data_IF_273075513447
#
_entry.id   IF_273075513447
#
_cell.length_a   1.000
_cell.length_b   1.000
_cell.length_c   1.000
_cell.angle_alpha   90.00
_cell.angle_beta   90.00
_cell.angle_gamma   90.00
#
_symmetry.space_group_name_H-M   'P 1'
#
loop_
_entity.id
_entity.type
_entity.pdbx_description
1 polymer ?
#
# COMPACT_ATOMS: atom_id res chain seq x y z
N UNK A 1 24.26 20.63 23.06
CA UNK A 1 24.00 19.50 22.50
C UNK A 1 23.72 19.18 20.66
N UNK A 2 24.30 18.31 19.86
CA UNK A 2 24.13 18.69 18.33
C UNK A 2 22.82 17.38 18.33
N UNK A 3 22.01 17.75 18.53
CA UNK A 3 20.93 17.02 18.06
C UNK A 3 20.93 16.19 16.85
N UNK A 4 21.30 15.03 16.69
CA UNK A 4 21.47 14.60 15.27
C UNK A 4 19.86 14.43 14.27
N UNK A 5 20.64 15.09 12.65
CA UNK A 5 19.65 16.15 11.83
C UNK A 5 18.63 14.74 11.44
N UNK A 6 18.70 13.17 11.61
CA UNK A 6 17.85 12.50 11.72
C UNK A 6 15.93 12.40 12.56
N UNK A 7 16.90 12.44 14.35
CA UNK A 7 15.74 12.92 15.08
C UNK A 7 15.20 14.33 14.76
N UNK A 8 15.72 15.59 14.30
CA UNK A 8 15.09 16.80 13.75
C UNK A 8 13.97 16.33 12.94
N UNK A 9 14.38 15.71 12.13
CA UNK A 9 13.79 15.37 10.64
C UNK A 9 12.54 14.40 11.12
N UNK A 10 12.67 13.36 11.99
CA UNK A 10 11.72 12.44 12.60
C UNK A 10 10.62 12.87 13.70
N UNK A 11 10.91 13.97 14.04
CA UNK A 11 10.11 14.73 15.01
C UNK A 11 9.14 15.87 14.48
N UNK A 12 9.88 16.56 13.13
CA UNK A 12 9.03 17.00 12.20
C UNK A 12 7.88 16.72 11.96
N UNK A 13 8.27 14.95 10.87
CA UNK A 13 7.35 14.82 10.20
C UNK A 13 6.30 13.94 11.62
N UNK A 14 6.75 13.28 12.65
CA UNK A 14 5.75 13.04 13.20
C UNK A 14 4.86 13.84 13.50
N UNK A 15 5.30 15.47 13.93
CA UNK A 15 4.25 16.30 14.23
C UNK A 15 3.27 17.55 13.41
N UNK A 16 4.25 16.96 11.74
CA UNK A 16 3.02 17.34 10.38
C UNK A 16 2.33 16.58 10.62
N UNK A 17 2.39 14.76 10.71
CA UNK A 17 1.13 13.69 10.27
C UNK A 17 0.43 13.95 11.90
N UNK A 18 0.95 13.89 13.04
CA UNK A 18 -0.25 13.82 14.18
C UNK A 18 -0.86 14.71 14.89
N UNK A 19 -0.48 15.84 14.45
CA UNK A 19 -0.69 17.38 14.84
C UNK A 19 -1.13 18.23 13.58
N UNK A 20 -0.82 17.99 12.38
CA UNK A 20 -1.03 19.37 11.48
C UNK A 20 -2.45 18.28 10.77
N UNK A 21 -2.13 17.20 9.80
CA UNK A 21 -2.82 16.11 9.88
C UNK A 21 -3.66 15.07 9.95
N UNK A 22 -3.14 14.91 11.44
CA UNK A 22 -4.07 14.48 12.42
C UNK A 22 -5.67 14.14 12.47
N UNK A 23 -6.04 13.00 12.03
CA UNK A 23 -7.67 12.48 12.36
C UNK A 23 -7.63 11.20 13.11
N UNK A 24 -8.52 11.55 13.79
CA UNK A 24 -9.22 10.78 15.06
C UNK A 24 -10.19 9.55 14.67
N UNK A 25 -9.45 8.35 13.85
CA UNK A 25 -10.17 7.12 13.63
C UNK A 25 -11.18 6.35 14.32
N UNK A 26 -10.48 6.38 15.74
CA UNK A 26 -11.30 5.81 16.60
C UNK A 26 -12.74 6.24 16.66
N UNK A 27 -12.99 7.81 17.05
CA UNK A 27 -14.02 8.34 16.67
C UNK A 27 -15.00 8.66 15.74
N UNK A 28 -13.96 9.12 14.31
CA UNK A 28 -14.98 9.52 13.22
C UNK A 28 -15.72 8.32 12.69
N UNK A 29 -14.83 6.88 12.81
CA UNK A 29 -15.06 5.85 11.58
C UNK A 29 -14.35 5.61 10.61
N UNK A 30 -14.65 4.74 9.80
CA UNK A 30 -14.90 4.22 8.55
C UNK A 30 -15.64 5.13 7.35
N UNK A 31 -14.95 5.25 6.23
CA UNK A 31 -15.90 5.65 5.18
C UNK A 31 -15.78 7.09 4.41
N UNK A 32 -16.63 7.40 3.13
CA UNK A 32 -16.21 8.38 2.28
C UNK A 32 -16.04 9.88 3.27
N UNK A 33 -16.05 9.79 4.16
CA UNK A 33 -15.79 11.50 5.20
C UNK A 33 -14.54 11.27 5.24
N UNK A 34 -13.45 11.03 4.44
CA UNK A 34 -12.06 11.50 4.66
C UNK A 34 -11.04 11.58 3.67
N UNK A 35 -10.33 12.07 3.49
CA UNK A 35 -9.17 12.87 2.40
C UNK A 35 -9.49 11.85 1.43
N UNK A 36 -9.15 11.67 -0.01
CA UNK A 36 -9.61 11.06 -0.50
C UNK A 36 -7.94 10.79 -1.34
N UNK A 37 -7.09 11.80 -1.30
CA UNK A 37 -5.83 11.80 -2.17
C UNK A 37 -4.72 12.31 -0.92
N UNK A 38 -3.69 11.93 -0.89
CA UNK A 38 -2.41 11.62 -0.46
C UNK A 38 -2.35 13.37 -0.10
N UNK A 39 -2.04 14.05 -1.28
CA UNK A 39 -2.02 15.63 -1.69
C UNK A 39 -3.42 16.00 -0.22
N UNK A 40 -4.75 15.86 -0.77
CA UNK A 40 -5.54 16.41 0.75
C UNK A 40 -5.18 16.09 1.66
N UNK A 41 -4.72 15.02 2.62
CA UNK A 41 -4.05 14.51 3.86
C UNK A 41 -3.32 16.04 3.64
N UNK A 42 -2.05 16.01 2.93
CA UNK A 42 -0.88 17.50 3.31
C UNK A 42 -1.67 18.50 3.54
N UNK A 43 -2.58 19.11 2.76
CA UNK A 43 -3.45 19.83 3.09
C UNK A 43 -4.16 20.56 4.31
N UNK A 44 -4.53 19.30 4.71
CA UNK A 44 -4.82 19.20 6.04
C UNK A 44 -6.29 19.96 6.75
N UNK A 45 -7.08 20.69 5.32
CA UNK A 45 -8.06 21.43 4.96
C UNK A 45 -9.77 20.44 5.17
N UNK A 46 -9.60 18.98 4.78
CA UNK A 46 -10.19 18.27 5.15
C UNK A 46 -11.79 18.02 6.35
N UNK A 47 -12.62 18.52 6.60
CA UNK A 47 -13.37 18.40 7.35
C UNK A 47 -13.45 16.96 9.09
N UNK A 48 -12.93 16.17 8.11
CA UNK A 48 -12.34 14.94 9.51
C UNK A 48 -11.17 15.64 9.86
N UNK A 49 -9.95 15.96 9.36
CA UNK A 49 -8.46 17.11 10.17
C UNK A 49 -9.51 17.70 10.81
N UNK A 50 -10.40 18.73 10.48
CA UNK A 50 -10.86 19.58 11.05
C UNK A 50 -12.22 19.96 12.38
N UNK A 51 -12.67 18.25 12.54
CA UNK A 51 -13.55 17.92 13.45
C UNK A 51 -12.94 18.12 14.90
N UNK A 52 -13.68 18.67 15.59
CA UNK A 52 -13.59 18.80 16.91
C UNK A 52 -12.67 17.69 17.47
N UNK A 53 -13.38 16.03 17.62
CA UNK A 53 -12.78 15.14 17.84
C UNK A 53 -11.31 15.50 17.45
N UNK A 54 -10.68 15.42 16.14
CA UNK A 54 -9.53 15.56 15.67
C UNK A 54 -8.56 16.36 16.19
N UNK A 55 -9.45 17.72 16.14
CA UNK A 55 -8.68 18.80 17.13
C UNK A 55 -8.42 18.72 18.29
N UNK A 56 -8.89 18.06 19.38
CA UNK A 56 -8.78 17.84 20.33
C UNK A 56 -7.56 16.60 20.72
N UNK A 57 -7.71 15.52 19.59
CA UNK A 57 -6.50 14.89 19.44
C UNK A 57 -4.99 15.39 19.15
N UNK A 58 -5.41 16.39 17.97
CA UNK A 58 -4.31 17.02 17.40
C UNK A 58 -3.69 18.05 18.76
N UNK A 59 -4.47 18.66 19.79
CA UNK A 59 -3.27 19.07 20.35
C UNK A 59 -3.04 18.50 21.64
N UNK A 60 -3.28 17.43 22.30
CA UNK A 60 -3.21 16.28 22.91
C UNK A 60 -2.04 15.50 22.41
N UNK A 61 -1.88 15.52 21.43
CA UNK A 61 -0.33 15.03 20.33
C UNK A 61 0.72 16.40 20.13
N UNK A 62 0.19 17.37 20.28
CA UNK A 62 1.00 18.49 20.45
C UNK A 62 1.93 18.47 22.06
N UNK A 63 0.84 18.68 22.64
CA UNK A 63 1.43 18.33 24.00
C UNK A 63 2.31 17.51 24.28
N UNK A 64 1.77 16.32 24.26
CA UNK A 64 3.34 15.02 24.38
C UNK A 64 4.50 14.96 23.66
N UNK A 65 4.55 16.06 22.77
CA UNK A 65 5.33 16.11 21.80
C UNK A 65 6.88 17.28 22.47
N UNK A 66 5.81 18.59 22.79
CA UNK A 66 6.54 19.56 23.54
C UNK A 66 7.38 18.91 24.96
N UNK A 67 6.24 18.03 25.23
CA UNK A 67 6.82 17.55 27.28
C UNK A 67 7.96 16.51 26.72
N UNK A 68 7.85 15.84 25.81
CA UNK A 68 9.10 15.27 25.01
C UNK A 68 10.31 16.05 24.92
N UNK A 69 10.22 16.86 24.22
CA UNK A 69 11.26 17.80 23.77
C UNK A 69 11.90 18.15 24.86
N UNK A 70 11.09 18.79 25.97
CA UNK A 70 11.22 19.57 27.33
C UNK A 70 12.28 18.52 27.90
N UNK A 71 11.35 17.32 28.49
CA UNK A 71 12.35 16.30 28.88
C UNK A 71 13.53 15.84 28.44
N UNK A 72 14.16 15.22 26.90
CA UNK A 72 15.22 15.45 26.39
C UNK A 72 16.26 16.93 26.24
N UNK A 73 15.31 17.89 26.14
CA UNK A 73 16.32 18.88 26.88
C UNK A 73 17.48 18.89 28.17
N UNK A 74 16.56 18.43 28.97
CA UNK A 74 16.83 18.23 30.65
C UNK A 74 17.72 17.20 30.56
N UNK A 75 18.02 16.24 29.03
CA UNK A 75 18.80 14.94 29.59
C UNK A 75 17.91 13.90 30.82
N UNK A 76 16.69 13.86 30.57
CA UNK A 76 16.38 13.40 31.14
C UNK A 76 15.56 11.86 30.19
N UNK A 77 15.69 11.90 29.30
CA UNK A 77 14.99 10.96 27.87
C UNK A 77 15.90 10.35 26.65
N UNK A 78 15.85 9.46 26.25
CA UNK A 78 16.37 8.89 25.16
C UNK A 78 15.76 9.57 24.01
N UNK A 79 15.99 10.75 23.01
CA UNK A 79 14.78 11.00 22.41
C UNK A 79 14.48 10.11 21.00
N UNK A 80 15.31 9.12 20.69
CA UNK A 80 15.03 8.07 19.74
C UNK A 80 13.44 6.80 20.86
N UNK A 81 14.18 6.62 21.46
CA UNK A 81 13.15 5.66 22.47
C UNK A 81 11.65 6.73 22.45
N UNK A 82 11.71 7.63 23.19
CA UNK A 82 10.52 8.90 22.90
C UNK A 82 9.63 8.80 21.76
N UNK A 83 10.59 9.24 20.82
CA UNK A 83 9.69 9.24 19.42
C UNK A 83 8.98 8.18 19.04
N UNK A 84 9.69 6.81 19.42
CA UNK A 84 9.35 5.54 18.56
C UNK A 84 8.10 5.33 19.79
N UNK A 85 7.91 5.57 21.02
CA UNK A 85 6.55 5.23 21.69
C UNK A 85 5.25 6.39 21.67
N UNK A 86 5.71 7.47 21.36
CA UNK A 86 5.13 8.52 20.44
C UNK A 86 4.44 8.23 19.60
N UNK A 87 5.34 7.70 18.21
CA UNK A 87 5.10 7.45 17.39
C UNK A 87 4.07 6.06 17.33
N UNK A 88 4.21 4.78 18.12
CA UNK A 88 2.99 3.74 18.64
C UNK A 88 1.70 4.47 19.01
N UNK A 89 2.09 5.43 20.16
CA UNK A 89 0.83 5.89 20.38
C UNK A 89 0.03 6.50 19.45
N UNK A 90 0.70 7.46 18.57
CA UNK A 90 -0.25 7.99 17.72
C UNK A 90 -0.69 7.17 16.47
N UNK A 91 -0.29 5.90 16.45
CA UNK A 91 -0.89 5.13 15.64
C UNK A 91 -2.03 3.94 16.56
N UNK A 92 -2.07 4.20 18.05
CA UNK A 92 -3.25 3.51 18.24
C UNK A 92 -2.28 2.16 18.84
N UNK A 93 -1.58 2.02 19.47
CA UNK A 93 -0.54 0.75 19.44
C UNK A 93 0.17 0.70 20.68
N UNK A 94 0.20 2.04 21.37
CA UNK A 94 0.79 1.64 22.79
C UNK A 94 0.53 1.07 23.89
N UNK A 95 -0.56 0.06 23.62
CA UNK A 95 -0.75 -1.34 24.85
C UNK A 95 -0.03 -2.19 23.90
N UNK A 96 0.63 -2.72 22.99
CA UNK A 96 0.40 -3.61 22.06
C UNK A 96 1.79 -3.85 22.59
N UNK A 97 2.39 -4.94 23.74
CA UNK A 97 3.76 -5.39 24.14
C UNK A 97 4.82 -5.74 23.29
N UNK A 98 4.09 -6.57 22.06
CA UNK A 98 5.20 -7.21 21.25
C UNK A 98 5.68 -5.68 20.13
N UNK A 99 4.87 -4.98 19.78
CA UNK A 99 5.23 -3.53 19.21
C UNK A 99 6.35 -2.96 19.56
N UNK A 100 6.16 -2.47 21.20
CA UNK A 100 6.75 -1.75 21.47
C UNK A 100 8.15 -2.91 21.67
N UNK A 101 8.37 -4.03 22.08
CA UNK A 101 9.62 -4.50 21.96
C UNK A 101 10.45 -5.11 20.65
N UNK A 102 9.59 -4.91 19.25
CA UNK A 102 9.95 -4.96 18.20
C UNK A 102 10.36 -3.77 17.40
N UNK A 103 9.92 -2.95 17.68
CA UNK A 103 9.85 -1.43 16.85
C UNK A 103 10.78 -1.01 16.82
N UNK A 104 11.54 -0.25 15.71
CA UNK A 104 13.04 -0.02 15.72
C UNK A 104 13.11 1.23 15.17
N UNK A 105 14.01 2.05 15.58
CA UNK A 105 14.29 3.39 14.95
C UNK A 105 14.32 3.52 13.68
N UNK A 106 15.11 2.43 12.66
CA UNK A 106 14.85 2.61 11.31
C UNK A 106 13.32 2.12 10.88
N UNK A 107 12.90 1.38 11.53
CA UNK A 107 11.47 1.25 10.73
C UNK A 107 10.68 2.46 11.00
N UNK A 108 10.79 3.19 12.31
CA UNK A 108 9.91 4.40 12.78
C UNK A 108 10.30 5.72 11.86
N UNK A 109 11.37 5.45 11.38
CA UNK A 109 12.12 6.69 10.42
C UNK A 109 11.25 6.17 8.88
N UNK A 110 11.63 5.26 8.97
CA UNK A 110 11.00 5.11 7.44
C UNK A 110 9.51 5.20 7.39
N UNK A 111 8.85 4.42 8.16
CA UNK A 111 7.31 4.88 7.90
C UNK A 111 7.36 6.41 8.70
N UNK A 112 7.40 7.04 9.19
CA UNK A 112 7.63 8.34 9.03
C UNK A 112 7.82 9.50 7.65
N UNK A 113 9.28 8.62 6.97
CA UNK A 113 9.35 9.27 5.46
C UNK A 113 8.26 8.77 4.68
N UNK A 114 7.70 7.34 4.98
CA UNK A 114 6.67 7.53 3.80
C UNK A 114 5.39 7.45 4.15
N UNK A 115 5.70 8.97 5.30
CA UNK A 115 4.20 9.12 5.89
C UNK A 115 2.67 7.78 5.97
N UNK A 116 3.33 7.28 7.08
CA UNK A 116 2.49 5.96 7.21
C UNK A 116 1.94 6.13 8.48
N UNK A 117 1.65 7.34 9.39
CA UNK A 117 1.03 6.98 10.51
C UNK A 117 -0.36 7.23 10.28
N UNK A 118 -0.90 8.16 9.66
CA UNK A 118 -2.73 7.86 9.17
C UNK A 118 -3.20 6.50 8.61
N UNK A 119 -2.34 5.91 7.85
CA UNK A 119 -2.74 4.59 7.23
C UNK A 119 -2.84 3.56 8.28
N UNK A 120 -1.48 3.69 9.28
CA UNK A 120 -1.56 2.55 10.65
C UNK A 120 -2.35 2.51 11.36
N UNK A 121 -2.55 4.55 11.71
CA UNK A 121 -3.70 4.74 12.24
C UNK A 121 -4.62 3.88 11.89
N UNK A 122 -5.29 4.52 10.85
CA UNK A 122 -6.92 3.80 10.13
C UNK A 122 -6.87 2.55 10.68
N UNK A 123 -5.81 1.51 9.79
CA UNK A 123 -5.76 0.11 9.92
C UNK A 123 -5.54 -0.37 11.14
N UNK A 124 -5.50 0.32 12.77
CA UNK A 124 -5.08 -0.38 13.80
C UNK A 124 -6.72 0.27 14.91
N UNK A 125 -6.85 1.57 14.31
CA UNK A 125 -8.08 2.01 15.30
C UNK A 125 -9.29 1.48 14.51
N UNK A 126 -9.92 1.84 13.25
CA UNK A 126 -11.29 1.30 12.39
C UNK A 126 -11.29 -0.31 12.52
N UNK A 127 -12.33 -0.57 12.54
CA UNK A 127 -13.50 -1.87 13.09
C UNK A 127 -13.92 -1.81 11.61
N UNK A 128 -13.70 -2.69 10.65
CA UNK A 128 -14.90 -3.56 9.54
C UNK A 128 -15.03 -4.86 9.83
N UNK A 129 -16.09 -5.25 10.12
CA UNK A 129 -16.17 -6.48 10.25
C UNK A 129 -17.33 -7.29 9.31
N UNK A 130 -17.60 -6.66 8.26
CA UNK A 130 -18.42 -7.27 7.33
C UNK A 130 -17.87 -6.87 6.07
N UNK A 131 -17.49 -7.49 5.26
CA UNK A 131 -17.73 -7.19 3.68
C UNK A 131 -18.49 -6.25 3.44
N UNK A 132 -18.83 -5.98 1.99
CA UNK A 132 -19.38 -4.89 1.02
C UNK A 132 -20.13 -5.40 1.17
N UNK A 133 -20.66 -7.07 0.58
CA UNK A 133 -21.60 -7.81 0.57
C UNK A 133 -22.16 -8.49 1.93
N UNK A 134 -21.85 -7.81 3.05
CA UNK A 134 -22.48 -8.33 4.63
C UNK A 134 -21.85 -9.71 5.10
N UNK A 135 -21.10 -9.68 4.44
CA UNK A 135 -19.99 -11.06 5.15
C UNK A 135 -19.37 -10.94 5.92
N UNK A 136 -19.70 -11.34 7.40
CA UNK A 136 -19.03 -11.49 8.57
C UNK A 136 -17.42 -11.47 8.30
N UNK A 137 -16.34 -10.82 9.10
CA UNK A 137 -14.93 -10.86 8.91
C UNK A 137 -14.85 -11.69 10.67
N UNK A 138 -13.91 -12.49 10.79
CA UNK A 138 -13.36 -12.64 11.43
C UNK A 138 -12.23 -11.71 12.44
N UNK A 139 -12.87 -10.98 13.39
CA UNK A 139 -12.68 -9.97 14.42
C UNK A 139 -11.10 -9.98 14.54
N UNK A 140 -10.80 -11.44 15.36
CA UNK A 140 -9.63 -11.72 16.14
C UNK A 140 -8.68 -11.90 14.97
N UNK A 141 -8.69 -12.62 13.73
CA UNK A 141 -7.67 -12.84 12.64
C UNK A 141 -7.25 -11.39 11.71
N UNK A 142 -8.32 -10.71 11.91
CA UNK A 142 -8.24 -9.18 11.11
C UNK A 142 -7.29 -8.48 11.99
N UNK A 143 -7.62 -8.15 13.47
CA UNK A 143 -6.39 -8.05 14.37
C UNK A 143 -4.86 -8.72 14.20
N UNK A 144 -5.01 -9.71 13.57
CA UNK A 144 -3.70 -10.75 14.28
C UNK A 144 -3.03 -10.02 12.93
N UNK A 145 -3.60 -9.74 11.39
CA UNK A 145 -3.28 -9.86 10.58
C UNK A 145 -2.43 -8.06 10.54
N UNK A 146 -3.26 -7.31 10.96
CA UNK A 146 -2.97 -5.85 11.31
C UNK A 146 -2.04 -5.09 12.26
N UNK A 147 -1.44 -6.13 12.88
CA UNK A 147 -0.67 -6.33 13.95
C UNK A 147 0.50 -6.69 13.50
N UNK A 148 0.67 -7.90 12.71
CA UNK A 148 1.84 -8.59 12.05
C UNK A 148 2.38 -7.72 11.26
N UNK A 149 1.21 -7.04 10.09
CA UNK A 149 1.51 -5.78 9.34
C UNK A 149 1.72 -4.48 10.30
N UNK A 150 1.49 -4.44 11.06
CA UNK A 150 2.04 -3.10 11.61
C UNK A 150 3.68 -3.72 12.14
N UNK A 151 3.39 -4.51 13.20
CA UNK A 151 4.65 -4.75 13.55
C UNK A 151 6.32 -4.85 12.43
N UNK A 152 5.83 -6.01 10.95
CA UNK A 152 6.56 -5.69 10.00
C UNK A 152 7.34 -4.61 9.49
N UNK A 153 6.17 -3.61 9.56
CA UNK A 153 6.86 -2.05 9.08
C UNK A 153 7.51 -1.71 10.08
N UNK A 154 7.23 -1.59 11.25
CA UNK A 154 8.27 -1.05 12.56
C UNK A 154 9.34 -1.94 12.93
N UNK A 155 9.92 -3.05 12.20
CA UNK A 155 10.99 -3.86 12.34
C UNK A 155 12.56 -2.70 11.79
N UNK A 156 12.49 -2.73 10.71
CA UNK A 156 13.41 -2.37 9.97
C UNK A 156 12.86 -1.92 8.49
N UNK A 157 13.63 -0.28 7.58
CA UNK A 157 13.17 -0.41 6.86
C UNK A 157 12.48 -0.74 5.52
N UNK A 158 12.94 -2.31 5.44
CA UNK A 158 12.58 -3.42 4.76
C UNK A 158 11.61 -4.50 5.34
N UNK A 159 11.36 -4.79 6.44
CA UNK A 159 10.49 -5.29 7.09
C UNK A 159 9.08 -5.98 6.62
N UNK A 160 8.39 -4.96 6.27
CA UNK A 160 7.44 -4.95 5.33
C UNK A 160 7.44 -5.87 4.19
N UNK A 161 8.21 -4.80 3.08
CA UNK A 161 8.72 -6.46 1.95
C UNK A 161 8.96 -7.72 2.14
N UNK A 162 10.15 -7.77 3.49
CA UNK A 162 10.58 -8.74 3.47
C UNK A 162 9.13 -9.93 4.69
N UNK A 163 8.21 -9.32 5.39
CA UNK A 163 7.30 -10.37 5.93
C UNK A 163 6.44 -10.51 4.92
N UNK A 164 5.87 -9.74 3.69
CA UNK A 164 5.05 -10.41 2.75
C UNK A 164 5.39 -11.20 2.01
N UNK A 165 6.74 -11.90 1.66
CA UNK A 165 7.33 -12.71 1.36
C UNK A 165 8.36 -13.85 1.66
N UNK A 166 7.74 -13.61 3.06
CA UNK A 166 8.72 -15.19 3.83
C UNK A 166 7.45 -15.76 4.82
N UNK A 167 6.63 -15.03 4.40
CA UNK A 167 5.21 -15.71 5.22
C UNK A 167 5.02 -17.37 4.61
N UNK A 168 4.33 -18.45 5.08
CA UNK A 168 3.85 -19.62 4.55
C UNK A 168 3.20 -19.31 3.01
N UNK A 169 2.12 -18.57 3.54
CA UNK A 169 1.09 -17.87 2.39
C UNK A 169 1.88 -17.14 1.38
N UNK A 170 2.20 -16.34 1.92
CA UNK A 170 3.11 -15.45 0.46
C UNK A 170 4.45 -16.41 -0.11
N UNK A 171 5.04 -17.29 0.49
CA UNK A 171 5.47 -18.32 -0.36
C UNK A 171 4.76 -19.47 -1.37
N UNK A 172 3.84 -19.69 -0.36
CA UNK A 172 3.07 -20.69 -1.30
C UNK A 172 2.40 -20.03 -3.18
N UNK A 173 2.25 -18.55 -2.56
CA UNK A 173 1.30 -17.40 -3.37
C UNK A 173 2.57 -17.15 -4.77
N UNK A 174 3.67 -18.12 -4.53
CA UNK A 174 4.76 -17.54 -5.53
C UNK A 174 4.76 -19.09 -6.14
N UNK A 175 4.93 -19.67 -5.25
CA UNK A 175 4.93 -21.46 -6.04
C UNK A 175 4.94 -21.87 -7.27
N UNK A 176 5.53 -22.17 -7.86
CA UNK A 176 5.46 -22.75 -9.47
C UNK A 176 6.32 -21.11 -10.23
N UNK A 177 7.03 -20.28 -9.43
CA UNK A 177 8.18 -19.83 -10.26
C UNK A 177 9.22 -20.04 -9.95
N UNK A 178 10.20 -19.81 -10.46
CA UNK A 178 11.83 -20.22 -10.03
C UNK A 178 12.30 -19.12 -9.07
N UNK A 179 13.43 -19.42 -8.63
CA UNK A 179 14.19 -18.53 -7.44
C UNK A 179 15.00 -17.13 -8.37
N UNK A 180 14.99 -17.21 -9.95
CA UNK A 180 15.03 -16.20 -10.82
C UNK A 180 14.11 -15.36 -10.96
N UNK A 181 12.78 -15.63 -11.32
CA UNK A 181 11.56 -14.84 -10.96
C UNK A 181 11.35 -14.52 -9.88
N UNK A 182 11.39 -15.08 -8.60
CA UNK A 182 10.98 -14.53 -8.07
C UNK A 182 11.87 -12.95 -7.32
N UNK A 183 13.56 -13.46 -7.62
CA UNK A 183 13.97 -12.37 -7.61
C UNK A 183 13.46 -11.00 -8.28
N UNK A 184 13.71 -11.20 -9.71
CA UNK A 184 12.79 -10.12 -10.96
C UNK A 184 11.37 -9.65 -10.10
N UNK A 185 10.80 -10.76 -9.72
CA UNK A 185 9.50 -9.74 -9.43
C UNK A 185 9.64 -9.50 -8.13
N UNK A 186 10.49 -9.49 -6.99
CA UNK A 186 10.73 -8.68 -5.77
C UNK A 186 11.62 -7.32 -6.22
N UNK A 187 12.26 -7.67 -7.15
CA UNK A 187 13.26 -5.90 -7.88
C UNK A 187 12.41 -4.81 -8.45
N UNK A 188 12.11 -3.71 -7.32
CA UNK A 188 11.80 -2.83 -8.34
C UNK A 188 11.86 -2.46 -9.69
N UNK A 189 11.17 -1.96 -10.71
CA UNK A 189 11.21 -1.61 -12.24
C UNK A 189 10.57 -0.25 -12.48
N UNK A 190 11.39 0.14 -13.01
CA UNK A 190 11.40 1.97 -13.40
C UNK A 190 11.67 1.99 -14.83
N UNK A 191 10.73 3.11 -15.17
CA UNK A 191 10.90 3.34 -16.83
C UNK A 191 10.66 4.83 -16.84
N UNK A 192 11.48 5.70 -17.88
CA UNK A 192 10.73 7.10 -18.77
C UNK A 192 10.64 6.43 -19.52
N UNK A 193 8.83 7.83 -19.97
CA UNK A 193 8.57 7.54 -21.09
C UNK A 193 8.89 8.97 -21.95
N UNK A 194 7.90 9.55 -23.04
CA UNK A 194 7.51 10.47 -23.63
C UNK A 194 7.27 11.77 -22.70
N UNK A 195 7.93 12.92 -22.71
CA UNK A 195 7.55 13.79 -21.79
C UNK A 195 7.89 14.00 -20.48
N UNK A 196 8.75 12.76 -20.30
CA UNK A 196 8.91 12.76 -18.63
C UNK A 196 8.14 11.95 -18.14
N UNK A 197 7.15 11.48 -18.17
CA UNK A 197 6.38 10.94 -17.77
C UNK A 197 7.01 9.54 -17.38
N UNK A 198 6.75 8.91 -16.09
CA UNK A 198 7.54 7.60 -15.36
C UNK A 198 6.65 6.74 -14.88
N UNK A 199 6.95 5.32 -15.25
CA UNK A 199 6.32 4.20 -14.51
C UNK A 199 7.09 3.78 -13.72
N UNK A 200 6.98 3.58 -12.44
CA UNK A 200 7.72 3.14 -11.92
C UNK A 200 6.87 1.92 -10.79
N UNK A 201 7.23 0.69 -9.97
CA UNK A 201 7.63 0.57 -8.76
C UNK A 201 7.76 1.30 -7.45
N UNK A 202 7.10 1.19 -6.55
CA UNK A 202 7.78 1.67 -4.94
C UNK A 202 8.92 1.45 -4.68
N UNK A 203 9.49 1.85 -3.78
CA UNK A 203 11.23 1.57 -3.15
C UNK A 203 11.42 0.10 -2.82
N UNK A 204 12.45 -0.67 -2.57
CA UNK A 204 12.24 -1.85 -1.96
C UNK A 204 11.80 -1.93 -0.66
N UNK A 205 11.37 -0.91 -0.26
CA UNK A 205 10.44 -1.04 1.04
C UNK A 205 9.01 -1.46 1.07
N UNK A 206 8.39 -0.75 -0.13
CA UNK A 206 7.13 -1.14 -0.77
C UNK A 206 6.00 -0.42 0.01
N UNK A 207 6.21 0.33 1.23
CA UNK A 207 5.84 1.48 2.15
C UNK A 207 4.69 2.18 1.34
N UNK A 208 5.24 2.64 0.25
CA UNK A 208 4.94 3.59 -1.13
C UNK A 208 2.46 2.82 -1.23
N UNK A 209 2.78 1.22 -1.23
CA UNK A 209 1.59 0.44 -1.52
C UNK A 209 0.36 1.00 -0.26
N UNK A 210 0.51 1.64 0.49
CA UNK A 210 -0.12 1.64 1.43
C UNK A 210 -0.80 3.10 1.04
N UNK A 211 -0.56 3.78 0.37
CA UNK A 211 -0.82 5.51 -0.17
C UNK A 211 -1.52 4.88 -1.58
N UNK A 212 -1.27 3.79 -2.44
CA UNK A 212 -1.15 3.73 -3.67
C UNK A 212 -3.18 3.37 -3.66
N UNK A 213 -3.82 2.61 -3.08
CA UNK A 213 -5.06 2.62 -2.96
C UNK A 213 -5.51 3.86 -2.74
N UNK A 214 -5.18 4.75 -2.28
CA UNK A 214 -5.76 6.40 -2.46
C UNK A 214 -5.99 7.06 -4.04
N UNK A 215 -5.06 6.41 -4.95
CA UNK A 215 -4.91 6.93 -6.30
C UNK A 215 -6.38 5.78 -6.96
N UNK A 216 -7.26 6.14 -8.35
CA UNK A 216 -8.43 5.63 -8.79
C UNK A 216 -9.34 6.04 -7.36
N UNK A 217 -9.75 6.57 -6.31
CA UNK A 217 -10.88 6.87 -5.68
C UNK A 217 -11.00 6.34 -4.27
N UNK A 218 -11.81 7.22 -4.03
CA UNK A 218 -12.11 7.01 -2.17
C UNK A 218 -12.40 5.71 -1.61
N UNK A 219 -13.53 4.68 -2.85
CA UNK A 219 -13.80 3.69 -2.77
C UNK A 219 -13.09 2.37 -1.97
N UNK A 220 -11.36 2.53 -2.06
CA UNK A 220 -10.91 1.30 -1.74
C UNK A 220 -9.66 2.07 -0.29
N UNK A 221 -9.51 3.63 -0.22
CA UNK A 221 -8.68 3.79 1.09
C UNK A 221 -8.61 3.03 1.90
N UNK A 222 -7.34 2.93 2.50
CA UNK A 222 -7.38 2.56 3.90
C UNK A 222 -8.27 2.67 5.43
N UNK A 223 -8.93 3.80 5.07
CA UNK A 223 -9.57 4.67 5.88
C UNK A 223 -11.37 4.76 5.50
N UNK A 224 -11.21 4.27 4.11
CA UNK A 224 -12.79 4.12 3.66
C UNK A 224 -13.56 2.20 3.89
N UNK A 225 -12.29 1.41 3.54
CA UNK A 225 -12.55 0.14 3.11
C UNK A 225 -11.56 -0.44 4.10
N UNK A 226 -10.81 -0.51 4.97
CA UNK A 226 -9.73 -0.93 5.18
C UNK A 226 -9.17 -2.65 4.99
N UNK A 227 -10.18 -3.44 4.83
CA UNK A 227 -9.75 -4.69 4.42
C UNK A 227 -9.74 -4.85 2.83
N UNK A 228 -10.21 -3.74 2.05
CA UNK A 228 -9.70 -3.85 0.57
C UNK A 228 -8.41 -3.48 0.23
N UNK A 229 -7.17 -2.66 0.82
CA UNK A 229 -6.21 -2.36 1.28
C UNK A 229 -5.65 -4.13 1.48
N UNK A 230 -6.27 -5.06 2.23
CA UNK A 230 -4.66 -5.87 2.66
C UNK A 230 -4.64 -6.71 1.91
N UNK A 231 -5.57 -7.38 1.00
CA UNK A 231 -4.97 -7.61 -0.13
C UNK A 231 -3.81 -7.49 -0.93
N UNK A 232 -3.82 -6.10 -1.16
CA UNK A 232 -2.31 -5.40 -1.57
C UNK A 232 -1.22 -5.50 -0.61
N UNK A 233 -1.65 -4.98 0.54
CA UNK A 233 -0.45 -5.15 1.34
C UNK A 233 -0.04 -6.29 2.10
N UNK A 234 -0.54 -7.32 1.89
CA UNK A 234 -0.33 -8.55 2.51
C UNK A 234 -0.26 -9.52 1.56
N UNK A 235 -0.29 -9.35 0.84
CA UNK A 235 0.00 -10.78 -0.61
C UNK A 235 1.52 -10.72 -1.41
N UNK A 236 2.35 -11.64 -1.13
CA UNK A 236 3.23 -11.60 -2.08
C UNK A 236 3.27 -11.22 -3.11
N UNK A 237 2.28 -11.84 -4.18
CA UNK A 237 1.84 -12.04 -5.36
C UNK A 237 1.26 -10.52 -5.76
N UNK A 238 0.56 -9.68 -5.13
CA UNK A 238 0.08 -8.49 -5.17
C UNK A 238 1.17 -7.42 -5.49
N UNK A 239 0.99 -6.26 -6.43
CA UNK A 239 2.02 -4.89 -6.47
C UNK A 239 1.39 -3.77 -7.28
N UNK A 240 1.75 -3.06 -7.30
CA UNK A 240 1.44 -1.43 -8.24
C UNK A 240 2.44 -0.81 -9.07
N UNK A 241 2.30 -0.75 -10.29
CA UNK A 241 2.76 0.16 -11.24
C UNK A 241 2.08 1.68 -10.73
N UNK A 242 2.91 2.23 -10.09
CA UNK A 242 2.82 3.93 -10.22
C UNK A 242 3.12 4.40 -11.38
N UNK A 243 2.47 5.52 -11.51
CA UNK A 243 2.52 6.75 -13.05
C UNK A 243 2.97 8.24 -11.95
N UNK A 244 4.28 8.79 -12.37
CA UNK A 244 4.45 9.65 -12.29
C UNK A 244 4.67 10.65 -13.17
N UNK A 245 4.20 12.07 -12.80
CA UNK A 245 4.19 13.25 -14.00
C UNK A 245 5.08 14.45 -14.01
N UNK A 246 6.14 15.01 -14.88
CA UNK A 246 6.31 16.09 -14.18
C UNK A 246 5.84 17.34 -13.89
N UNK A 247 4.76 17.45 -13.89
CA UNK A 247 4.09 18.40 -13.76
C UNK A 247 3.11 18.39 -12.73
N UNK A 248 3.44 17.01 -11.32
CA UNK A 248 2.91 16.70 -10.39
C UNK A 248 4.14 16.24 -9.52
N UNK A 249 4.75 17.15 -8.97
CA UNK A 249 5.91 15.83 -8.33
C UNK A 249 5.56 16.06 -6.98
N UNK A 250 4.50 15.92 -6.53
CA UNK A 250 4.63 14.78 -4.60
C UNK A 250 4.42 14.03 -4.74
N UNK A 251 3.30 13.83 -5.31
CA UNK A 251 3.18 12.34 -5.70
C UNK A 251 2.88 11.33 -6.93
N UNK A 252 2.59 10.19 -7.42
CA UNK A 252 2.16 9.33 -7.62
C UNK A 252 0.61 10.31 -8.69
N UNK A 253 0.50 9.95 -9.84
CA UNK A 253 -0.67 10.47 -10.68
C UNK A 253 -1.77 9.89 -10.85
N UNK A 254 -1.23 8.09 -10.78
CA UNK A 254 -1.86 7.19 -11.37
C UNK A 254 -1.02 6.11 -11.04
N UNK A 255 -2.35 5.16 -10.73
CA UNK A 255 -1.78 3.50 -10.38
C UNK A 255 -2.01 2.45 -11.53
N UNK A 256 -1.37 1.47 -11.31
CA UNK A 256 -2.38 0.12 -12.13
C UNK A 256 -2.00 -1.02 -11.18
N UNK A 257 -3.01 -1.63 -10.41
CA UNK A 257 -2.55 -3.04 -10.06
C UNK A 257 -2.27 -4.39 -10.90
N UNK A 258 -1.20 -4.84 -10.36
CA UNK A 258 -0.68 -6.42 -11.24
C UNK A 258 -0.16 -7.00 -10.56
N UNK A 259 -1.06 -8.14 -11.15
CA UNK A 259 -0.94 -9.62 -9.86
C UNK A 259 -0.42 -10.67 -10.36
N UNK A 260 0.30 -12.17 -9.84
CA UNK A 260 0.80 -12.90 -10.38
C UNK A 260 -0.09 -13.71 -9.90
N UNK A 261 -0.85 -14.09 -10.76
CA UNK A 261 -1.59 -15.46 -11.36
C UNK A 261 -1.38 -16.73 -12.01
N UNK A 262 -2.37 -17.66 -11.51
CA UNK A 262 -1.88 -18.86 -12.18
C UNK A 262 -3.17 -19.07 -12.66
N UNK A 263 -2.69 -19.65 -14.44
CA UNK A 263 -3.91 -20.12 -15.02
C UNK A 263 -3.59 -21.69 -15.44
N UNK A 264 -4.94 -22.71 -15.46
CA UNK A 264 -5.08 -23.88 -15.82
C UNK A 264 -5.90 -23.89 -17.16
N UNK A 265 -4.73 -24.22 -18.35
CA UNK A 265 -4.98 -24.00 -19.61
C UNK A 265 -5.94 -25.22 -19.62
N UNK A 266 -6.68 -25.39 -20.74
CA UNK A 266 -7.48 -26.39 -21.19
C UNK A 266 -6.23 -27.40 -22.07
N UNK A 267 -6.13 -28.38 -20.90
CA UNK A 267 -4.81 -29.58 -21.64
C UNK A 267 -3.49 -29.46 -20.61
N UNK A 268 -3.54 -28.66 -20.04
CA UNK A 268 -2.32 -28.36 -19.23
C UNK A 268 -2.37 -29.06 -17.49
N UNK A 269 -1.26 -29.87 -17.67
CA UNK A 269 -1.13 -30.42 -16.53
C UNK A 269 -1.31 -30.02 -15.03
N UNK A 270 -0.02 -28.79 -15.30
CA UNK A 270 0.40 -27.74 -13.82
C UNK A 270 -0.16 -26.39 -14.38
N UNK A 271 -0.88 -25.47 -13.49
CA UNK A 271 -0.93 -24.18 -13.33
C UNK A 271 0.37 -23.02 -13.45
N UNK A 272 0.09 -22.96 -14.81
CA UNK A 272 1.33 -21.43 -15.57
C UNK A 272 1.05 -20.33 -14.98
N UNK A 273 2.26 -19.16 -14.51
CA UNK A 273 2.04 -18.29 -14.14
C UNK A 273 1.32 -17.09 -15.08
N UNK A 274 0.65 -15.93 -14.63
CA UNK A 274 0.43 -15.40 -15.49
C UNK A 274 0.74 -13.90 -14.48
N UNK A 275 0.95 -12.61 -15.67
CA UNK A 275 0.80 -11.50 -15.08
C UNK A 275 -0.49 -10.77 -15.23
N UNK A 276 -0.89 -10.38 -14.32
CA UNK A 276 -2.32 -9.99 -14.60
C UNK A 276 -2.66 -8.45 -14.60
N UNK A 277 -2.59 -7.35 -15.14
CA UNK A 277 -2.85 -5.62 -15.60
C UNK A 277 -3.96 -5.80 -15.35
N UNK A 278 -4.48 -4.95 -13.72
CA UNK A 278 -5.40 -4.15 -13.84
C UNK A 278 -5.28 -2.45 -14.59
N UNK A 279 -6.91 -2.22 -14.96
CA UNK A 279 -7.26 -0.56 -15.28
C UNK A 279 -5.93 0.31 -14.89
N UNK A 280 -5.40 0.95 -15.31
CA UNK A 280 -5.02 2.07 -15.22
C UNK A 280 -6.27 3.38 -14.53
N UNK A 281 -6.01 4.05 -13.55
CA UNK A 281 -6.63 4.79 -12.51
C UNK A 281 -5.65 6.03 -12.31
N UNK A 282 -6.44 7.36 -12.63
CA UNK A 282 -5.92 8.43 -11.92
C UNK A 282 -5.97 8.96 -10.44
N UNK A 283 -5.17 9.30 -10.22
CA UNK A 283 -5.52 10.23 -8.75
C UNK A 283 -6.71 11.52 -9.14
N UNK A 284 -8.05 11.45 -8.40
CA UNK A 284 -8.73 12.50 -8.77
C UNK A 284 -8.46 14.49 -8.64
N UNK A 285 -7.80 14.27 -7.87
CA UNK A 285 -6.56 15.68 -7.39
C UNK A 285 -5.97 16.19 -8.27
N UNK A 286 -4.98 15.41 -9.35
CA UNK A 286 -3.80 15.25 -9.99
C UNK A 286 -4.75 16.09 -11.42
N UNK A 287 -4.68 17.51 -11.65
CA UNK A 287 -5.25 17.71 -13.01
C UNK A 287 -4.62 17.48 -14.37
N UNK A 288 -3.74 16.39 -14.67
CA UNK A 288 -2.37 15.50 -15.31
C UNK A 288 -3.66 14.83 -16.39
N UNK A 289 -3.23 15.52 -17.81
CA UNK A 289 -3.57 14.84 -18.94
C UNK A 289 -3.47 13.18 -18.93
N UNK A 290 -4.26 12.08 -18.94
CA UNK A 290 -3.77 10.66 -18.84
C UNK A 290 -3.21 10.02 -20.36
N UNK A 291 -3.39 10.99 -21.50
CA UNK A 291 -2.54 10.90 -22.35
C UNK A 291 -1.21 9.76 -22.57
N UNK A 292 -1.12 9.16 -23.32
CA UNK A 292 -0.48 7.92 -23.30
C UNK A 292 -0.12 6.95 -21.47
N UNK A 293 -0.64 7.74 -20.60
CA UNK A 293 -0.33 6.90 -19.45
C UNK A 293 -0.78 5.39 -19.97
N UNK A 294 -1.82 4.76 -20.41
CA UNK A 294 -1.96 3.29 -21.03
C UNK A 294 -0.82 2.53 -21.50
N UNK A 295 -0.09 3.32 -22.22
CA UNK A 295 0.94 2.70 -23.39
C UNK A 295 1.84 2.51 -22.68
N UNK A 296 2.03 3.44 -21.61
CA UNK A 296 3.44 3.43 -20.38
C UNK A 296 3.38 2.60 -19.39
N UNK A 297 2.25 2.58 -18.84
CA UNK A 297 2.28 0.87 -17.79
C UNK A 297 2.22 0.15 -18.64
N UNK A 298 1.65 -0.41 -19.87
CA UNK A 298 1.50 -1.46 -20.35
C UNK A 298 3.35 -1.61 -21.20
N UNK A 299 4.04 -0.90 -21.36
CA UNK A 299 5.01 -0.70 -21.86
C UNK A 299 6.18 -1.39 -20.28
N UNK A 300 5.95 -1.15 -19.14
CA UNK A 300 6.65 -1.58 -18.36
C UNK A 300 5.80 -2.69 -17.78
N UNK A 301 4.64 -3.03 -18.26
CA UNK A 301 3.92 -4.23 -17.48
C UNK A 301 4.78 -5.46 -18.70
N UNK A 302 4.82 -5.50 -19.88
CA UNK A 302 5.68 -6.12 -21.00
C UNK A 302 7.10 -6.50 -21.40
N UNK A 303 7.62 -5.35 -20.27
CA UNK A 303 8.77 -5.63 -19.88
C UNK A 303 9.20 -6.22 -18.71
N UNK A 304 8.61 -6.68 -17.64
CA UNK A 304 8.42 -6.96 -16.56
C UNK A 304 8.13 -8.82 -16.56
N UNK A 305 7.08 -8.81 -18.04
CA UNK A 305 6.59 -10.36 -18.31
C UNK A 305 7.83 -10.78 -18.90
N UNK A 306 8.72 -9.95 -20.01
CA UNK A 306 9.39 -10.25 -20.91
C UNK A 306 11.02 -11.15 -19.82
N UNK A 307 10.95 -10.22 -18.61
CA UNK A 307 12.16 -10.43 -17.98
C UNK A 307 12.05 -11.53 -16.85
N UNK A 308 11.12 -11.79 -16.75
CA UNK A 308 10.39 -12.70 -15.83
C UNK A 308 10.02 -14.26 -16.62
N UNK A 309 10.10 -14.12 -18.44
CA UNK A 309 9.52 -15.23 -18.74
C UNK A 309 8.06 -15.80 -18.56
N UNK A 310 7.54 -14.94 -18.21
CA UNK A 310 5.79 -15.53 -18.10
C UNK A 310 4.74 -14.42 -18.80
N UNK A 311 3.63 -14.86 -19.28
CA UNK A 311 2.89 -14.45 -19.92
C UNK A 311 2.27 -12.98 -19.68
N UNK A 312 2.04 -11.79 -20.27
CA UNK A 312 0.75 -10.79 -19.28
C UNK A 312 -0.42 -10.72 -19.98
N UNK A 313 -1.04 -10.66 -19.22
CA UNK A 313 -2.82 -10.89 -19.28
C UNK A 313 -2.89 -9.57 -18.81
N UNK A 314 -3.89 -8.68 -19.95
CA UNK A 314 -4.74 -7.71 -19.86
C UNK A 314 -5.95 -7.75 -19.81
N UNK A 315 -7.14 -6.92 -19.26
CA UNK A 315 -8.88 -6.90 -19.44
C UNK A 315 -8.50 -6.79 -21.27
N UNK A 316 -10.04 -6.95 -21.49
CA UNK A 316 -10.29 -6.78 -23.26
C UNK A 316 -10.29 -5.40 -24.00
N UNK A 317 -10.26 -4.86 -22.62
CA UNK A 317 -10.97 -3.24 -22.42
C UNK A 317 -8.96 -2.72 -23.72
N UNK A 318 -7.99 -3.21 -23.04
CA UNK A 318 -7.15 -2.61 -23.45
C UNK A 318 -5.96 -3.47 -24.33
N UNK A 319 -6.94 -4.54 -24.95
CA UNK A 319 -6.43 -5.16 -25.86
C UNK A 319 -6.20 -4.20 -27.50
N UNK A 320 -6.71 -3.23 -27.45
CA UNK A 320 -6.20 -2.60 -28.70
C UNK A 320 -5.00 -1.89 -28.79
N UNK A 321 -4.60 -1.30 -27.30
CA UNK A 321 -3.09 -0.45 -27.11
C UNK A 321 -2.13 -1.20 -27.01
N UNK A 322 -2.48 -2.92 -26.21
CA UNK A 322 -1.31 -3.62 -26.32
C UNK A 322 -1.15 -4.49 -27.74
N UNK A 323 -1.99 -4.73 -28.90
CA UNK A 323 -1.52 -4.72 -30.46
C UNK A 323 -0.99 -3.49 -30.71
N UNK A 324 -1.27 -2.40 -30.74
CA UNK A 324 -0.39 -1.17 -31.15
C UNK A 324 0.87 -0.92 -30.62
N UNK A 325 1.18 -1.55 -29.51
CA UNK A 325 2.61 -1.78 -29.45
C UNK A 325 3.45 -2.62 -29.46
N UNK A 326 2.77 -3.73 -30.11
CA UNK A 326 3.50 -5.10 -30.16
C UNK A 326 3.37 -5.18 -31.48
N UNK A 327 3.07 -4.54 -32.42
CA UNK A 327 2.68 -4.66 -33.54
C UNK A 327 2.15 -6.58 -34.15
N UNK A 328 3.30 -6.89 -35.14
CA UNK A 328 3.27 -8.16 -35.38
C UNK A 328 4.05 -8.97 -35.18
N UNK A 329 4.83 -8.47 -34.17
CA UNK A 329 6.10 -8.81 -33.65
C UNK A 329 5.64 -10.25 -32.95
N UNK A 330 4.81 -9.97 -31.94
CA UNK A 330 4.71 -10.93 -31.00
C UNK A 330 2.88 -12.00 -31.30
N UNK A 331 2.55 -12.62 -30.71
CA UNK A 331 1.53 -13.67 -30.56
C UNK A 331 0.75 -12.96 -29.48
N UNK A 332 -0.47 -12.22 -29.49
CA UNK A 332 -1.18 -11.30 -28.88
C UNK A 332 -2.56 -12.05 -29.48
N UNK A 333 -3.24 -12.86 -28.37
CA UNK A 333 -4.08 -13.95 -28.49
C UNK A 333 -5.17 -13.81 -27.81
N UNK A 334 -6.19 -13.10 -28.31
CA UNK A 334 -7.64 -13.63 -27.11
C UNK A 334 -7.80 -14.93 -26.60
N UNK A 335 -7.73 -14.84 -25.09
CA UNK A 335 -7.86 -16.49 -24.90
C UNK A 335 -8.74 -16.37 -23.55
N UNK A 336 -9.30 -17.01 -23.28
CA UNK A 336 -10.54 -17.46 -21.89
C UNK A 336 -9.33 -18.95 -21.28
N UNK A 337 -8.91 -18.42 -19.84
CA UNK A 337 -8.42 -18.77 -19.37
C UNK A 337 -9.09 -19.13 -18.00
N UNK A 338 -9.14 -20.47 -16.92
CA UNK A 338 -9.49 -20.12 -15.84
C UNK A 338 -8.38 -19.66 -15.02
N UNK A 339 -8.50 -18.76 -14.46
CA UNK A 339 -7.31 -18.04 -13.28
C UNK A 339 -7.99 -18.87 -11.81
N UNK A 340 -6.79 -18.98 -11.31
CA UNK A 340 -6.58 -19.50 -9.79
C UNK A 340 -5.67 -18.84 -9.16
N UNK A 341 -6.63 -18.33 -8.36
CA UNK A 341 -5.92 -17.38 -6.74
C UNK A 341 -5.63 -18.34 -5.81
N UNK A 342 -4.38 -18.41 -5.29
CA UNK A 342 -4.20 -19.37 -4.14
C UNK A 342 -4.10 -18.17 -2.85
N UNK A 343 -3.91 -18.80 -1.75
CA UNK A 343 -4.60 -18.58 -0.49
C UNK A 343 -3.88 -16.85 -0.03
N UNK A 344 -4.92 -16.58 0.59
CA UNK A 344 -4.41 -15.24 0.49
C UNK A 344 -3.29 -15.29 2.29
N UNK A 345 -2.86 -13.92 2.52
CA UNK A 345 -2.13 -13.20 3.96
C UNK A 345 -3.30 -12.16 4.24
N UNK A 346 -3.99 -11.85 3.48
CA UNK A 346 -5.28 -11.03 3.92
C UNK A 346 -6.39 -11.90 4.13
N UNK A 347 -7.45 -11.44 5.01
CA UNK A 347 -8.99 -12.26 5.19
C UNK A 347 -9.44 -11.99 4.34
N UNK A 348 -9.43 -11.06 3.55
CA UNK A 348 -10.48 -10.93 2.46
C UNK A 348 -9.79 -10.49 1.07
N UNK A 349 -9.92 -11.37 0.15
CA UNK A 349 -9.53 -10.82 -1.30
C UNK A 349 -10.54 -9.83 -2.14
N UNK A 350 -10.03 -8.71 -2.83
CA UNK A 350 -11.06 -8.40 -3.43
C UNK A 350 -10.30 -7.51 -4.99
N UNK A 351 -11.01 -8.15 -5.67
CA UNK A 351 -11.02 -7.53 -7.52
C UNK A 351 -12.02 -7.83 -7.99
N UNK A 352 -12.72 -6.86 -9.24
CA UNK A 352 -13.74 -6.35 -9.64
C UNK A 352 -13.48 -7.64 -11.17
N UNK A 353 -11.91 -7.31 -11.53
CA UNK A 353 -11.50 -8.07 -12.42
C UNK A 353 -11.81 -9.95 -12.49
N UNK A 354 -11.64 -10.38 -11.12
CA UNK A 354 -11.18 -11.91 -11.20
C UNK A 354 -12.85 -12.45 -10.73
N UNK A 355 -13.83 -11.77 -10.53
CA UNK A 355 -14.72 -12.44 -9.70
C UNK A 355 -15.92 -11.43 -9.73
N UNK A 356 -17.34 -11.96 -9.71
CA UNK A 356 -18.39 -11.55 -9.65
C UNK A 356 -18.76 -10.79 -8.34
N UNK A 357 -18.28 -11.61 -7.31
CA UNK A 357 -18.45 -11.67 -5.83
C UNK A 357 -17.17 -10.32 -5.57
N UNK A 358 -17.31 -9.03 -5.63
CA UNK A 358 -17.02 -8.14 -5.31
C UNK A 358 -16.30 -8.47 -3.24
N UNK A 359 -15.30 -8.51 -3.32
CA UNK A 359 -14.51 -8.79 -1.89
C UNK A 359 -15.30 -9.92 -1.08
N UNK A 360 -14.67 -11.43 -0.80
CA UNK A 360 -14.61 -12.08 -0.19
C UNK A 360 -14.20 -12.50 0.71
N UNK A 361 -14.73 -13.61 1.81
CA UNK A 361 -13.91 -13.84 3.30
C UNK A 361 -13.24 -15.33 2.42
N UNK A 362 -11.67 -15.42 2.78
CA UNK A 362 -11.20 -16.64 2.59
C UNK A 362 -11.57 -17.79 3.35
N UNK A 363 -12.34 -18.52 2.92
CA UNK A 363 -12.37 -19.54 4.11
C UNK A 363 -11.02 -20.23 4.35
N UNK A 364 -10.73 -20.81 5.65
CA UNK A 364 -9.36 -20.86 6.21
C UNK A 364 -8.81 -22.60 5.45
#
# INVERSE_FOLDING_TARGET
MKISSDIVRALAQLAEQAVAMGIDYKTLGIGWHHPSSRTSYRRCEHRSTRSPASRQRQKASKARLVEALASAADFKLDMRSTLIEEFLREIGVAHEASLRESATWPGVVSALEAELLLPLRALNECRMLQTMCGAPLPEDELKRVVLSLTEAVLKSSTGFADWRYSTPRGQDQLCGLSDHQIMLWREPTAQEHAAGLKTHEDAVGELGFFWATKIGGPSHGFDYESQCILPLLANARHKVILVSDPTWTDHPVGRAHWRLLWSVGCGKKQPEPRLWLETVNADFEAPVSSEGWETAVLTHAISKADAMCIPLSVDLMQATALHSLLGSSRDVEEISEKMLLRASNAIVEASDYLSSEHDWVLGC
#
